data_IF_405853137781
#
_entry.id   IF_405853137781
#
_cell.length_a   1.000
_cell.length_b   1.000
_cell.length_c   1.000
_cell.angle_alpha   90.00
_cell.angle_beta   90.00
_cell.angle_gamma   90.00
#
_symmetry.space_group_name_H-M   'P 1'
#
loop_
_entity.id
_entity.type
_entity.pdbx_description
1 polymer ?
#
# COMPACT_ATOMS: atom_id res chain seq x y z
N UNK A 1 25.08 20.10 4.09
CA UNK A 1 24.20 19.43 3.12
C UNK A 1 23.44 20.67 2.47
N UNK A 2 22.88 20.40 1.66
CA UNK A 2 21.28 21.13 1.42
C UNK A 2 20.11 21.08 2.24
N UNK A 3 19.83 21.89 2.28
CA UNK A 3 18.28 21.66 3.27
C UNK A 3 17.86 21.97 2.27
N UNK A 4 16.65 20.26 2.08
CA UNK A 4 15.86 20.10 1.08
C UNK A 4 14.59 21.48 1.29
N UNK A 5 13.92 22.02 0.31
CA UNK A 5 13.15 23.21 0.05
C UNK A 5 11.48 22.53 1.02
N UNK A 6 10.61 22.81 1.58
CA UNK A 6 9.44 22.00 2.11
C UNK A 6 8.38 21.35 0.77
N UNK A 7 8.91 22.06 -0.10
CA UNK A 7 8.24 21.14 -1.40
C UNK A 7 8.48 19.68 -1.76
N UNK A 8 9.78 19.86 -1.57
CA UNK A 8 11.11 18.45 -2.09
C UNK A 8 10.44 17.36 -0.58
N UNK A 9 9.64 18.00 0.44
CA UNK A 9 9.18 17.31 1.69
C UNK A 9 7.79 16.07 1.29
N UNK A 10 7.44 16.39 -0.03
CA UNK A 10 5.72 15.86 -0.34
C UNK A 10 6.08 14.64 -1.43
N UNK A 11 5.75 13.72 -0.79
CA UNK A 11 5.68 12.59 -1.84
C UNK A 11 5.39 12.79 -3.44
N UNK A 12 5.91 12.33 -4.38
CA UNK A 12 5.74 12.49 -5.67
C UNK A 12 5.26 10.73 -6.19
N UNK A 13 5.01 10.50 -7.36
CA UNK A 13 4.04 9.13 -7.62
C UNK A 13 5.60 7.72 -7.70
N UNK A 14 6.72 8.10 -7.67
CA UNK A 14 7.42 7.76 -7.63
C UNK A 14 7.98 6.85 -6.14
N UNK A 15 7.49 7.60 -5.49
CA UNK A 15 7.70 7.85 -3.81
C UNK A 15 6.41 6.36 -3.56
N UNK A 16 5.48 7.05 -3.95
CA UNK A 16 4.20 6.52 -3.12
C UNK A 16 3.96 4.59 -4.22
N UNK A 17 5.12 5.03 -4.90
CA UNK A 17 5.45 3.01 -5.68
C UNK A 17 6.38 2.19 -4.79
N UNK A 18 7.17 2.95 -4.58
CA UNK A 18 8.08 2.91 -3.25
C UNK A 18 7.52 2.29 -2.16
N UNK A 19 6.51 2.80 -1.54
CA UNK A 19 5.79 2.04 -0.42
C UNK A 19 4.62 1.88 -0.70
N UNK A 20 4.39 1.29 -1.76
CA UNK A 20 3.26 0.05 -2.42
C UNK A 20 4.25 -1.03 -2.67
N UNK A 21 5.09 -1.27 -3.21
CA UNK A 21 6.55 -2.25 -3.56
C UNK A 21 6.81 -2.81 -2.07
N UNK A 22 6.94 -1.62 -1.24
CA UNK A 22 7.14 -2.08 0.39
C UNK A 22 5.78 -2.62 1.30
N UNK A 23 4.84 -2.85 1.13
CA UNK A 23 3.57 -3.33 1.18
C UNK A 23 3.31 -4.34 0.99
N UNK A 24 3.53 -4.63 -0.31
CA UNK A 24 3.76 -6.41 -1.31
C UNK A 24 4.49 -7.14 -0.59
N UNK A 25 5.81 -6.27 -0.95
CA UNK A 25 6.51 -7.53 0.06
C UNK A 25 6.38 -7.73 1.33
N UNK A 26 6.38 -7.11 2.00
CA UNK A 26 5.71 -6.85 3.52
C UNK A 26 4.10 -8.17 3.30
N UNK A 27 3.41 -7.79 2.68
CA UNK A 27 2.03 -9.12 2.82
C UNK A 27 2.98 -10.24 1.79
N UNK A 28 3.22 -10.09 1.22
CA UNK A 28 4.08 -11.39 0.84
C UNK A 28 5.06 -12.53 1.54
N UNK A 29 5.75 -11.50 2.76
CA UNK A 29 6.61 -12.10 3.31
C UNK A 29 5.40 -13.29 4.88
N UNK A 30 4.49 -12.36 5.19
CA UNK A 30 3.08 -12.85 5.87
C UNK A 30 2.62 -13.57 5.37
N UNK A 31 2.20 -13.69 3.95
CA UNK A 31 1.90 -14.74 3.39
C UNK A 31 2.56 -16.03 3.37
N UNK A 32 3.43 -15.82 2.86
CA UNK A 32 4.73 -17.03 3.17
C UNK A 32 4.12 -18.33 4.12
N UNK A 33 4.60 -19.52 3.75
CA UNK A 33 4.63 -20.61 5.12
C UNK A 33 6.33 -20.29 6.01
N UNK A 34 5.12 -20.70 7.48
CA UNK A 34 4.50 -21.53 7.67
C UNK A 34 3.04 -20.37 8.01
N UNK A 35 2.99 -19.20 7.34
CA UNK A 35 1.36 -19.02 7.35
C UNK A 35 0.12 -19.59 7.54
N UNK A 36 -0.64 -19.32 8.54
CA UNK A 36 -2.50 -19.55 8.61
C UNK A 36 -2.75 -19.83 7.18
N UNK A 37 -3.80 -20.95 7.01
CA UNK A 37 -3.96 -20.84 5.72
C UNK A 37 -5.40 -20.05 5.40
N UNK A 38 -5.50 -19.09 6.21
CA UNK A 38 -6.97 -18.20 5.81
C UNK A 38 -6.56 -16.52 6.06
N UNK A 39 -5.05 -16.43 6.45
CA UNK A 39 -4.00 -15.23 6.26
C UNK A 39 -3.53 -15.33 4.79
N UNK A 40 -3.03 -16.39 4.70
CA UNK A 40 -2.29 -16.86 3.27
C UNK A 40 -3.59 -16.41 2.26
N UNK A 41 -4.78 -16.97 2.52
CA UNK A 41 -5.95 -16.68 1.77
C UNK A 41 -6.16 -15.05 1.35
N UNK A 42 -6.23 -14.87 2.61
CA UNK A 42 -6.90 -13.29 2.42
C UNK A 42 -5.57 -12.35 1.58
N UNK A 43 -4.51 -12.63 1.85
CA UNK A 43 -3.09 -11.97 1.36
C UNK A 43 -3.22 -12.11 -0.27
N UNK A 44 -3.18 -13.23 -0.65
CA UNK A 44 -3.13 -13.74 -2.11
C UNK A 44 -4.19 -13.26 -2.96
N UNK A 45 -5.69 -13.88 -2.74
CA UNK A 45 -6.53 -13.75 -3.27
C UNK A 45 -6.95 -12.04 -3.36
N UNK A 46 -6.88 -11.03 -2.19
CA UNK A 46 -7.25 -10.14 -2.00
C UNK A 46 -6.44 -8.65 -2.06
N UNK A 47 -5.67 -8.94 -0.88
CA UNK A 47 -4.45 -7.51 -0.93
C UNK A 47 -3.47 -7.40 -1.42
N UNK A 48 -3.03 -8.38 -1.85
CA UNK A 48 -2.03 -8.16 -3.18
C UNK A 48 -2.30 -7.77 -4.09
N UNK A 49 -3.47 -8.49 -4.99
CA UNK A 49 -4.06 -8.57 -6.24
C UNK A 49 -4.91 -6.53 -6.09
N UNK A 50 -5.36 -6.22 -5.00
CA UNK A 50 -5.51 -5.03 -5.06
C UNK A 50 -4.36 -3.65 -5.05
N UNK A 51 -3.31 -4.38 -4.09
CA UNK A 51 -1.61 -3.29 -4.48
C UNK A 51 -1.56 -3.16 -5.94
N UNK A 52 -1.58 -4.25 -6.46
CA UNK A 52 -1.13 -4.57 -8.05
C UNK A 52 -2.18 -3.98 -8.92
N UNK A 53 -3.09 -4.18 -8.85
CA UNK A 53 -4.44 -3.02 -9.73
C UNK A 53 -3.87 -1.46 -9.50
N UNK A 54 -3.23 -1.16 -7.75
CA UNK A 54 -3.21 0.54 -8.10
C UNK A 54 -1.73 0.78 -8.63
N UNK A 55 -0.46 -0.30 -8.52
CA UNK A 55 0.83 -0.53 -8.94
C UNK A 55 0.60 0.25 -10.30
N UNK A 56 -0.49 -0.65 -11.59
CA UNK A 56 -0.63 -0.39 -12.71
C UNK A 56 -0.54 0.96 -13.24
N UNK A 57 -1.40 1.51 -12.38
CA UNK A 57 -1.45 2.96 -12.68
C UNK A 57 -0.73 3.89 -12.29
N UNK A 58 -0.27 3.71 -11.56
CA UNK A 58 0.99 4.52 -10.89
C UNK A 58 2.18 4.24 -11.71
N UNK A 59 2.47 3.20 -12.24
CA UNK A 59 3.61 2.50 -13.46
C UNK A 59 3.28 3.54 -14.41
N UNK A 60 2.17 3.83 -14.98
CA UNK A 60 1.74 4.87 -16.14
C UNK A 60 1.44 6.29 -16.03
N UNK A 61 1.84 6.67 -14.58
CA UNK A 61 1.78 8.04 -13.87
C UNK A 61 0.61 8.71 -13.73
N UNK A 62 -0.92 7.79 -13.82
CA UNK A 62 -1.96 7.87 -13.63
C UNK A 62 -2.08 8.17 -12.12
N UNK A 63 -1.33 9.37 -11.02
CA UNK A 63 -2.06 9.31 -9.81
C UNK A 63 -3.15 9.27 -9.27
N UNK A 64 -3.86 10.46 -9.94
CA UNK A 64 -5.29 10.85 -10.50
C UNK A 64 -6.46 9.47 -10.62
N UNK A 65 -5.92 8.70 -11.03
CA UNK A 65 -6.75 7.89 -11.35
C UNK A 65 -7.63 6.63 -9.84
N UNK A 66 -8.63 6.90 -10.43
CA UNK A 66 -9.77 6.63 -9.00
C UNK A 66 -9.55 4.89 -8.44
N UNK A 67 -8.69 4.10 -9.67
CA UNK A 67 -8.19 3.12 -9.38
C UNK A 67 -7.42 2.70 -8.12
N UNK A 68 -6.01 3.68 -8.42
CA UNK A 68 -5.24 4.06 -7.49
C UNK A 68 -5.51 3.65 -5.59
N UNK A 69 -6.57 5.06 -5.76
CA UNK A 69 -7.66 4.99 -4.21
C UNK A 69 -8.26 3.91 -4.29
N UNK A 70 -8.80 3.00 -5.10
CA UNK A 70 -9.55 1.85 -4.65
C UNK A 70 -8.85 0.74 -4.75
N UNK A 71 -7.74 0.55 -5.25
CA UNK A 71 -6.93 -0.92 -4.87
C UNK A 71 -6.69 -0.59 -3.69
N UNK A 72 -5.74 0.65 -3.04
CA UNK A 72 -4.89 0.91 -1.62
C UNK A 72 -6.14 0.47 -0.74
N UNK A 73 -7.68 1.42 -1.37
CA UNK A 73 -8.50 1.19 -0.18
C UNK A 73 -9.04 0.03 0.01
N UNK A 74 -9.37 -0.97 -0.84
CA UNK A 74 -9.16 -2.14 -0.52
C UNK A 74 -8.23 -2.91 0.59
N UNK A 75 -7.11 -3.12 -0.27
CA UNK A 75 -6.19 -4.03 0.59
C UNK A 75 -5.92 -2.97 2.13
N UNK A 76 -6.07 -1.95 2.89
CA UNK A 76 -6.21 -1.34 3.73
C UNK A 76 -7.54 -2.21 4.61
N UNK A 77 -8.41 -2.33 4.11
CA UNK A 77 -9.52 -2.78 4.39
C UNK A 77 -9.18 -4.54 5.16
N UNK A 78 -8.95 -4.73 4.28
CA UNK A 78 -8.67 -6.20 4.56
C UNK A 78 -7.26 -6.58 5.47
N UNK A 79 -6.22 -5.47 5.31
CA UNK A 79 -4.99 -5.31 6.16
C UNK A 79 -6.14 -4.95 7.93
N UNK A 80 -6.94 -4.06 7.77
CA UNK A 80 -7.38 -3.80 9.01
C UNK A 80 -8.15 -4.97 9.73
N UNK A 81 -8.93 -5.70 8.76
CA UNK A 81 -9.56 -6.94 9.13
C UNK A 81 -8.39 -8.22 9.77
N UNK A 82 -7.49 -8.30 9.35
CA UNK A 82 -6.02 -8.96 9.74
C UNK A 82 -5.84 -8.74 11.12
N UNK A 83 -5.08 -7.19 11.42
CA UNK A 83 -5.06 -6.39 12.07
C UNK A 83 -5.81 -6.63 13.09
N UNK A 84 -7.33 -6.69 13.14
CA UNK A 84 -8.08 -6.71 14.07
C UNK A 84 -7.90 -8.23 14.87
N UNK A 85 -8.16 -9.40 14.00
CA UNK A 85 -8.06 -10.60 14.47
C UNK A 85 -6.79 -10.96 14.94
N UNK A 86 -5.88 -10.60 14.53
CA UNK A 86 -4.58 -10.70 15.21
C UNK A 86 -3.40 -9.15 15.32
N UNK A 87 -2.84 -8.89 16.36
CA UNK A 87 -2.29 -7.59 16.39
C UNK A 87 -0.75 -7.90 15.93
N UNK A 88 -0.43 -9.29 15.39
CA UNK A 88 1.13 -9.22 14.51
C UNK A 88 0.84 -8.96 13.40
N UNK A 89 -0.21 -8.56 12.56
CA UNK A 89 -0.26 -7.57 11.27
C UNK A 89 -0.54 -6.29 11.55
N UNK A 90 -0.79 -5.54 12.67
CA UNK A 90 -0.87 -3.97 12.48
C UNK A 90 0.38 -3.64 11.40
N UNK A 91 1.53 -4.21 11.95
CA UNK A 91 2.53 -3.23 11.12
C UNK A 91 2.44 -3.24 9.74
N UNK A 92 1.75 -4.47 8.95
CA UNK A 92 0.59 -4.26 7.63
C UNK A 92 0.22 -3.30 7.36
N UNK A 93 -0.82 -3.41 8.16
CA UNK A 93 -1.76 -2.09 8.27
C UNK A 93 -1.53 -0.95 8.25
N UNK A 94 -0.45 -0.61 9.09
CA UNK A 94 0.31 0.41 9.37
C UNK A 94 0.82 1.04 7.76
N UNK A 95 1.76 0.02 7.46
CA UNK A 95 2.00 0.52 5.83
C UNK A 95 1.51 0.91 5.54
N UNK A 96 0.10 -0.17 4.79
CA UNK A 96 -0.56 0.43 3.89
C UNK A 96 -1.51 1.83 4.28
N UNK A 97 -1.06 1.89 5.70
CA UNK A 97 -2.31 3.22 5.93
C UNK A 97 -1.17 4.28 5.44
N UNK A 98 0.09 4.46 5.22
CA UNK A 98 1.22 5.31 4.83
C UNK A 98 0.65 5.56 3.76
N UNK A 99 1.47 4.41 2.63
CA UNK A 99 0.66 4.28 1.48
C UNK A 99 -0.71 5.19 1.13
N UNK A 100 -1.61 5.30 1.48
CA UNK A 100 -2.68 5.81 1.62
C UNK A 100 -2.59 7.23 1.51
N UNK A 101 -2.34 7.67 2.66
CA UNK A 101 -1.92 8.86 2.90
C UNK A 101 -0.70 9.79 1.90
N UNK A 102 0.27 8.88 1.26
CA UNK A 102 0.77 9.29 0.73
C UNK A 102 0.43 9.59 -0.80
N UNK A 103 -0.44 8.53 -1.29
CA UNK A 103 -1.48 8.53 -2.35
C UNK A 103 -2.04 9.83 -2.73
N UNK A 104 -2.69 10.03 -1.52
CA UNK A 104 -3.94 11.28 -1.62
C UNK A 104 -3.15 12.39 -1.80
N UNK A 105 -1.69 12.75 -0.96
CA UNK A 105 -0.96 13.79 -1.14
C UNK A 105 -0.85 13.97 -2.30
N UNK A 106 0.14 12.88 -3.19
CA UNK A 106 0.33 13.14 -4.13
C UNK A 106 -0.87 13.10 -5.44
N UNK A 107 -1.73 12.90 -5.27
CA UNK A 107 -3.07 13.44 -6.07
C UNK A 107 -3.47 14.56 -6.11
N UNK A 108 -3.37 15.42 -4.85
CA UNK A 108 -3.41 16.77 -5.01
C UNK A 108 -2.78 17.44 -5.45
N UNK A 109 -1.11 17.05 -5.53
CA UNK A 109 -0.31 17.71 -6.12
C UNK A 109 0.18 17.88 -7.64
N UNK A 110 -0.20 16.40 -8.28
CA UNK A 110 -0.04 15.77 -9.35
C UNK A 110 -1.54 17.04 -10.10
#
# INVERSE_FOLDING_TARGET
>A
MPIREAEDLWPTGPEVLTTLEEAVQMAEEIAAPPAERWVARTISDKLIPSLYNARTYLEVGQLRSPEVRLGILNARLEAGDLANADPRYAPLYSKIRVLAEEAEIASKMS
#
